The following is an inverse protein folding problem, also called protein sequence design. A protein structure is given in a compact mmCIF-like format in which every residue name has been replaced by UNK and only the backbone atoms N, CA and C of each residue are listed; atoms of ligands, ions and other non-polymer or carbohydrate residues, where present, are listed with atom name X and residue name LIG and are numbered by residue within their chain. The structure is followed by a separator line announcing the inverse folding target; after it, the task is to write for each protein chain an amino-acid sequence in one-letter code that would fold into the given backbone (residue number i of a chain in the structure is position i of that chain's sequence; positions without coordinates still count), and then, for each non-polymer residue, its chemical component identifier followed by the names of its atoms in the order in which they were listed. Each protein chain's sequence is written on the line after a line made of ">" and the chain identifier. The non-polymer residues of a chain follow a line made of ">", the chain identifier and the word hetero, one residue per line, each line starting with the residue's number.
data_IF_204556403855
#
_entry.id   IF_204556403855
#
_cell.length_a   1.000
_cell.length_b   1.000
_cell.length_c   1.000
_cell.angle_alpha   90.00
_cell.angle_beta   90.00
_cell.angle_gamma   90.00
#
_symmetry.space_group_name_H-M   'P 1'
#
loop_
_entity.id
_entity.type
_entity.pdbx_description
1 polymer ?
#
# COMPACT_ATOMS: atom_id res chain seq x y z
N UNK A 1 12.20 19.18 -26.94
CA UNK A 1 10.96 18.92 -25.44
C UNK A 1 10.93 17.44 -25.63
N UNK A 2 9.99 16.98 -26.72
CA UNK A 2 9.49 15.59 -26.41
C UNK A 2 10.28 14.54 -26.41
N UNK A 3 11.51 14.68 -27.75
CA UNK A 3 12.42 13.32 -27.08
C UNK A 3 13.01 13.06 -25.58
N UNK A 4 13.32 14.35 -25.14
CA UNK A 4 13.55 14.46 -23.61
C UNK A 4 12.23 13.25 -22.54
N UNK A 5 11.38 14.38 -22.47
CA UNK A 5 9.94 13.90 -22.10
C UNK A 5 9.67 11.92 -22.84
N UNK A 6 9.96 11.91 -23.44
CA UNK A 6 9.66 10.51 -24.23
C UNK A 6 10.87 9.48 -23.35
N UNK A 7 12.25 9.87 -23.24
CA UNK A 7 13.61 9.23 -22.65
C UNK A 7 12.94 9.57 -21.12
N UNK A 8 12.25 10.08 -20.12
CA UNK A 8 11.86 10.72 -19.21
C UNK A 8 11.21 9.22 -18.72
N UNK A 9 10.23 8.09 -19.95
CA UNK A 9 10.09 6.61 -18.95
C UNK A 9 11.07 5.52 -19.05
N UNK A 10 12.93 5.91 -19.40
CA UNK A 10 13.49 4.93 -18.37
C UNK A 10 13.48 4.53 -17.61
N UNK A 11 13.90 3.55 -16.89
CA UNK A 11 13.73 3.44 -15.17
C UNK A 11 15.18 3.19 -14.44
N UNK A 12 15.28 5.06 -14.67
CA UNK A 12 16.61 4.93 -13.95
C UNK A 12 16.24 6.58 -13.04
N UNK A 13 16.44 6.69 -11.76
CA UNK A 13 16.61 7.89 -10.86
C UNK A 13 16.61 8.77 -11.08
N UNK A 14 18.00 9.27 -11.72
CA UNK A 14 18.82 10.45 -12.42
C UNK A 14 18.66 10.79 -13.91
N UNK A 15 17.95 11.17 -14.74
CA UNK A 15 17.81 11.52 -16.39
C UNK A 15 18.53 12.91 -16.42
N UNK A 16 19.80 13.02 -16.75
CA UNK A 16 20.72 14.24 -17.04
C UNK A 16 20.60 14.73 -18.46
N UNK A 17 20.19 15.93 -18.66
CA UNK A 17 19.75 16.59 -20.00
C UNK A 17 21.15 18.00 -19.83
N UNK A 18 22.11 17.94 -20.85
CA UNK A 18 22.82 18.51 -21.56
C UNK A 18 23.83 18.97 -20.41
N UNK A 19 24.36 17.90 -19.26
CA UNK A 19 25.40 18.09 -18.03
C UNK A 19 26.06 16.84 -18.27
N UNK A 20 27.35 16.83 -17.61
CA UNK A 20 28.26 16.11 -17.45
C UNK A 20 27.46 14.90 -16.75
N UNK A 21 27.70 13.65 -16.89
CA UNK A 21 27.30 12.30 -16.00
C UNK A 21 27.35 12.28 -14.37
N UNK A 22 28.45 12.28 -14.50
CA UNK A 22 29.27 12.28 -12.79
C UNK A 22 29.41 13.76 -12.17
N UNK A 23 28.93 14.62 -12.98
CA UNK A 23 29.04 16.35 -11.94
C UNK A 23 27.34 16.20 -12.11
N UNK A 24 26.98 16.25 -12.75
CA UNK A 24 25.19 16.59 -12.93
C UNK A 24 24.57 15.34 -12.20
N UNK A 25 24.88 14.14 -11.89
CA UNK A 25 24.48 13.09 -11.50
C UNK A 25 24.47 13.52 -9.81
N UNK A 26 25.83 14.08 -9.41
CA UNK A 26 25.69 14.74 -7.95
C UNK A 26 25.53 15.83 -7.36
N UNK A 27 25.11 16.57 -8.26
CA UNK A 27 24.83 17.63 -8.00
C UNK A 27 25.20 18.89 -7.81
N UNK A 28 26.47 18.74 -8.53
CA UNK A 28 27.82 19.47 -8.83
C UNK A 28 27.05 20.60 -9.55
N UNK A 29 26.72 20.13 -11.07
CA UNK A 29 26.54 20.90 -12.42
C UNK A 29 25.21 20.90 -12.24
N UNK A 30 24.13 20.12 -11.80
CA UNK A 30 22.51 20.43 -11.76
C UNK A 30 21.99 20.95 -10.16
N UNK A 31 20.76 21.44 -10.27
CA UNK A 31 20.47 21.75 -8.50
C UNK A 31 20.05 20.78 -7.75
N UNK A 32 20.13 19.53 -8.29
CA UNK A 32 20.01 17.83 -7.50
C UNK A 32 20.82 18.87 -6.40
N UNK A 33 20.62 18.06 -5.50
CA UNK A 33 21.17 18.01 -3.88
C UNK A 33 22.53 17.25 -3.65
N UNK A 34 23.40 17.82 -3.29
CA UNK A 34 24.87 17.53 -3.77
C UNK A 34 25.19 15.87 -2.93
N UNK A 35 25.63 15.20 -3.42
CA UNK A 35 25.82 13.65 -2.80
C UNK A 35 26.87 12.88 -3.45
N UNK A 36 27.30 12.42 -2.29
CA UNK A 36 27.99 10.90 -3.31
C UNK A 36 27.83 9.66 -3.36
N UNK A 37 26.33 9.73 -2.54
CA UNK A 37 25.58 8.65 -2.49
C UNK A 37 24.53 8.93 -3.19
N UNK A 38 24.51 7.66 -3.99
CA UNK A 38 23.12 7.65 -5.56
C UNK A 38 22.27 6.82 -5.30
N UNK A 39 21.04 7.12 -4.29
CA UNK A 39 19.74 6.19 -4.42
C UNK A 39 19.18 5.63 -5.52
N UNK A 40 19.43 4.37 -5.95
CA UNK A 40 18.72 3.63 -7.76
C UNK A 40 17.51 3.78 -7.37
N UNK A 41 16.75 3.98 -6.37
CA UNK A 41 15.04 3.24 -5.95
C UNK A 41 15.02 1.72 -5.66
N UNK A 42 13.76 1.37 -5.45
CA UNK A 42 13.47 -0.06 -5.57
C UNK A 42 14.02 -1.41 -6.98
N UNK A 43 13.93 -0.66 -8.40
CA UNK A 43 14.49 -1.22 -9.26
C UNK A 43 16.24 -1.87 -8.77
N UNK A 44 16.76 -0.95 -8.11
CA UNK A 44 17.97 -1.49 -7.51
C UNK A 44 18.08 -2.16 -6.27
N UNK A 45 17.28 -1.85 -5.77
CA UNK A 45 16.93 -2.99 -4.49
C UNK A 45 17.43 -1.52 -3.32
N UNK A 46 17.29 -0.09 -3.48
CA UNK A 46 17.58 0.45 -2.71
C UNK A 46 16.08 1.33 -2.48
N UNK A 47 16.22 1.61 -1.08
CA UNK A 47 14.82 2.26 -0.19
C UNK A 47 14.69 3.95 -0.74
N UNK A 48 15.81 4.26 -1.56
CA UNK A 48 15.98 5.63 -2.07
C UNK A 48 16.24 5.65 -3.06
N UNK A 49 15.80 6.84 -4.30
CA UNK A 49 15.90 6.61 -5.17
C UNK A 49 16.69 8.33 -5.32
N UNK A 50 16.77 9.31 -4.39
CA UNK A 50 17.03 10.65 -4.08
C UNK A 50 19.02 10.29 -3.95
N UNK A 51 19.15 11.62 -3.83
CA UNK A 51 20.69 11.89 -3.66
C UNK A 51 20.66 11.83 -2.22
N UNK A 52 21.22 10.84 -1.06
CA UNK A 52 20.96 10.81 -0.19
C UNK A 52 21.78 11.99 0.71
N UNK A 53 21.03 12.38 1.59
CA UNK A 53 20.97 13.63 2.32
C UNK A 53 21.17 13.83 3.98
N UNK A 54 21.86 14.86 4.59
CA UNK A 54 21.65 14.68 6.03
C UNK A 54 20.30 14.08 6.63
N UNK A 55 18.84 14.66 6.34
CA UNK A 55 17.96 14.36 6.48
C UNK A 55 17.30 13.02 6.37
N UNK A 56 18.22 12.08 5.45
CA UNK A 56 18.04 10.48 5.45
C UNK A 56 18.72 9.74 6.60
N UNK A 57 19.97 10.34 7.44
CA UNK A 57 20.77 9.97 9.02
C UNK A 57 19.63 10.54 10.02
N UNK A 58 18.67 11.25 9.89
CA UNK A 58 18.36 12.15 11.03
C UNK A 58 16.88 11.21 11.39
N UNK A 59 16.53 10.18 12.52
CA UNK A 59 15.49 9.22 13.11
C UNK A 59 14.73 10.58 13.44
N UNK A 60 13.34 10.67 13.34
CA UNK A 60 12.08 10.85 13.80
C UNK A 60 11.74 10.45 14.76
N UNK A 61 11.50 11.17 15.76
CA UNK A 61 10.54 10.56 17.03
C UNK A 61 9.59 11.01 16.67
N UNK A 62 8.13 11.15 16.38
CA UNK A 62 6.64 11.44 16.72
C UNK A 62 6.09 10.97 17.73
N UNK A 63 5.28 11.70 18.73
CA UNK A 63 4.90 11.61 19.58
C UNK A 63 2.92 12.03 19.29
N UNK A 64 2.32 11.00 19.16
CA UNK A 64 1.28 10.70 18.61
C UNK A 64 -0.27 10.79 19.80
N UNK A 65 -1.42 11.51 19.92
CA UNK A 65 -2.20 11.22 20.88
C UNK A 65 -3.59 10.22 19.79
N UNK A 66 -4.05 9.72 20.64
CA UNK A 66 -5.34 9.09 20.27
C UNK A 66 -6.90 9.94 19.84
N UNK A 67 -6.94 10.15 18.77
CA UNK A 67 -7.79 11.19 18.29
C UNK A 67 -9.04 10.50 18.05
N UNK A 68 -9.18 9.17 17.92
CA UNK A 68 -10.34 8.62 17.76
C UNK A 68 -10.43 6.89 18.41
N UNK A 69 -11.72 6.21 18.81
CA UNK A 69 -11.59 5.06 19.29
C UNK A 69 -12.31 4.07 18.76
N UNK A 70 -10.88 3.26 18.73
CA UNK A 70 -10.24 2.30 17.58
C UNK A 70 -11.39 1.32 17.48
N UNK A 71 -12.40 0.96 18.52
CA UNK A 71 -13.60 0.28 18.30
C UNK A 71 -14.69 0.77 17.61
N UNK A 72 -14.88 2.41 17.15
CA UNK A 72 -15.74 3.06 16.32
C UNK A 72 -15.09 3.64 14.62
N UNK A 73 -13.96 2.90 14.62
CA UNK A 73 -13.26 3.51 13.38
C UNK A 73 -13.98 3.02 12.24
N UNK A 74 -14.47 1.86 11.92
CA UNK A 74 -14.67 0.81 11.23
C UNK A 74 -16.62 1.07 10.78
N UNK A 75 -17.18 1.30 12.13
CA UNK A 75 -18.63 1.87 11.70
C UNK A 75 -18.36 3.57 11.75
N UNK A 76 -17.52 4.54 11.78
CA UNK A 76 -17.45 5.70 11.15
C UNK A 76 -17.15 5.87 10.06
N UNK A 77 -16.49 5.24 9.02
CA UNK A 77 -16.10 4.88 7.59
C UNK A 77 -17.42 4.34 7.33
N UNK A 78 -18.25 5.53 6.16
CA UNK A 78 -18.94 4.41 5.34
C UNK A 78 -18.68 3.99 4.07
N UNK A 79 -17.14 4.31 3.67
CA UNK A 79 -16.36 3.56 3.04
C UNK A 79 -15.78 1.83 3.42
N UNK A 80 -16.08 1.83 4.67
CA UNK A 80 -15.72 0.42 4.96
C UNK A 80 -16.70 -0.46 5.13
N UNK A 81 -16.82 -1.30 3.96
CA UNK A 81 -17.38 -2.13 3.48
C UNK A 81 -17.04 -3.41 4.08
N UNK A 82 -17.68 -3.88 5.36
CA UNK A 82 -17.08 -5.19 6.08
C UNK A 82 -18.14 -6.12 5.21
N UNK A 83 -17.51 -7.11 4.84
CA UNK A 83 -18.22 -8.32 5.01
C UNK A 83 -19.10 -8.80 6.03
N UNK A 84 -20.14 -8.78 5.70
CA UNK A 84 -21.13 -9.51 6.13
C UNK A 84 -21.12 -10.64 6.92
N UNK A 85 -20.23 -11.22 7.92
CA UNK A 85 -20.68 -12.19 8.33
C UNK A 85 -22.15 -12.70 8.61
N UNK A 86 -22.35 -13.53 8.63
CA UNK A 86 -23.67 -14.51 8.92
C UNK A 86 -24.05 -14.01 10.37
N UNK A 87 -25.48 -13.76 10.23
CA UNK A 87 -26.36 -13.73 11.28
C UNK A 87 -25.77 -14.54 12.86
N UNK A 88 -25.16 -15.84 12.52
CA UNK A 88 -25.13 -16.56 13.37
C UNK A 88 -23.65 -17.22 13.89
N UNK A 89 -22.77 -16.10 13.29
CA UNK A 89 -21.15 -15.80 13.88
C UNK A 89 -21.27 -14.84 15.16
N UNK A 90 -21.29 -15.49 16.59
CA UNK A 90 -21.15 -14.57 17.45
C UNK A 90 -19.64 -13.33 17.31
N UNK A 91 -20.63 -12.18 16.77
CA UNK A 91 -19.41 -11.34 16.53
C UNK A 91 -18.53 -10.86 17.86
N UNK A 92 -17.07 -11.47 17.61
CA UNK A 92 -16.60 -10.95 18.83
C UNK A 92 -16.66 -9.83 18.62
N UNK A 93 -17.30 -8.83 19.78
CA UNK A 93 -16.98 -7.89 19.73
C UNK A 93 -15.22 -7.05 19.72
N UNK A 94 -14.81 -6.85 18.94
CA UNK A 94 -13.52 -6.20 18.45
C UNK A 94 -12.79 -4.97 19.82
N UNK A 95 -13.04 -6.12 20.58
CA UNK A 95 -11.53 -5.37 22.04
C UNK A 95 -10.38 -5.56 21.88
N UNK A 96 -9.96 -4.64 20.84
CA UNK A 96 -8.59 -4.07 20.94
C UNK A 96 -7.64 -4.36 21.81
N UNK A 97 -6.97 -5.65 22.52
CA UNK A 97 -6.08 -5.25 23.56
C UNK A 97 -6.28 -6.67 24.26
N UNK A 98 -7.07 -7.45 24.38
CA UNK A 98 -7.55 -8.38 25.16
C UNK A 98 -6.98 -10.07 24.73
N UNK A 99 -6.95 -9.92 23.35
CA UNK A 99 -6.85 -10.75 22.83
C UNK A 99 -5.24 -11.85 22.31
N UNK A 100 -4.77 -12.90 22.66
CA UNK A 100 -3.82 -13.07 21.62
C UNK A 100 -3.74 -13.54 20.87
N UNK A 101 -2.48 -13.70 19.73
CA UNK A 101 -2.13 -13.98 18.23
C UNK A 101 -2.97 -15.46 17.87
N UNK A 102 -3.21 -16.36 19.35
CA UNK A 102 -3.84 -17.56 19.28
C UNK A 102 -5.31 -17.00 18.92
N UNK A 103 -5.56 -16.66 19.81
CA UNK A 103 -7.93 -16.23 19.65
C UNK A 103 -8.02 -16.02 18.32
N UNK A 104 -7.20 -14.74 17.96
CA UNK A 104 -7.31 -14.30 16.47
C UNK A 104 -7.36 -15.04 15.27
N UNK A 105 -6.37 -16.15 15.26
CA UNK A 105 -6.53 -17.24 14.27
C UNK A 105 -7.46 -18.19 14.91
N UNK A 106 -7.96 -18.45 15.98
CA UNK A 106 -8.86 -19.49 16.29
C UNK A 106 -10.40 -18.57 15.98
N UNK A 107 -10.74 -17.57 16.10
CA UNK A 107 -11.93 -16.65 15.65
C UNK A 107 -12.28 -16.55 14.25
N UNK A 108 -11.03 -16.18 13.46
CA UNK A 108 -10.95 -16.33 11.84
C UNK A 108 -11.16 -17.84 11.38
N UNK A 109 -11.38 -19.58 12.12
CA UNK A 109 -11.45 -20.52 12.27
C UNK A 109 -12.79 -20.68 12.04
N UNK A 110 -13.50 -19.95 12.13
CA UNK A 110 -15.09 -20.19 11.85
C UNK A 110 -15.68 -20.01 10.21
N UNK A 111 -15.37 -20.99 9.68
CA UNK A 111 -16.21 -21.69 8.39
C UNK A 111 -16.35 -23.64 8.91
N UNK A 112 -17.71 -23.09 8.16
CA UNK A 112 -18.38 -24.87 7.60
C UNK A 112 -18.74 -26.13 8.82
N UNK A 113 -19.95 -25.68 9.50
CA UNK A 113 -20.65 -26.90 9.72
C UNK A 113 -22.04 -26.48 9.38
N UNK A 114 -22.74 -26.69 8.91
CA UNK A 114 -24.83 -27.02 8.77
C UNK A 114 -25.06 -26.49 8.11
N UNK A 115 -25.48 -26.41 6.81
CA UNK A 115 -27.13 -26.43 5.97
C UNK A 115 -27.02 -24.50 5.71
N UNK A 116 -26.56 -24.25 4.50
CA UNK A 116 -27.39 -23.75 3.55
C UNK A 116 -28.96 -23.73 3.27
N UNK A 117 -29.39 -22.53 3.71
CA UNK A 117 -30.72 -21.87 2.36
C UNK A 117 -30.71 -20.70 2.83
N UNK A 118 -30.05 -19.67 1.77
CA UNK A 118 -30.66 -18.82 0.98
C UNK A 118 -29.39 -18.07 -0.43
N UNK A 119 -29.60 -18.11 -1.34
CA UNK A 119 -29.85 -17.18 -2.66
C UNK A 119 -28.60 -16.51 -2.53
N UNK A 120 -27.81 -16.45 -3.60
CA UNK A 120 -27.91 -17.02 -5.46
C UNK A 120 -26.92 -16.99 -5.64
N UNK A 121 -26.42 -18.40 -6.56
CA UNK A 121 -25.16 -18.42 -6.97
C UNK A 121 -24.93 -17.70 -8.51
N UNK A 122 -26.12 -16.91 -8.68
CA UNK A 122 -25.81 -15.87 -10.18
C UNK A 122 -25.30 -14.45 -9.59
N UNK A 123 -25.01 -14.23 -8.35
CA UNK A 123 -24.57 -12.95 -7.85
C UNK A 123 -23.16 -12.75 -7.57
N UNK A 124 -22.80 -14.22 -7.30
CA UNK A 124 -21.10 -14.48 -7.07
C UNK A 124 -20.85 -14.98 -8.44
N UNK A 125 -21.27 -15.51 -9.63
CA UNK A 125 -21.03 -15.25 -10.53
C UNK A 125 -20.54 -14.39 -11.35
N UNK A 126 -21.62 -13.17 -10.95
CA UNK A 126 -21.53 -12.10 -11.75
C UNK A 126 -20.24 -11.04 -10.76
N UNK A 127 -20.01 -11.33 -9.94
CA UNK A 127 -18.62 -10.78 -9.45
C UNK A 127 -17.72 -11.05 -9.61
N UNK A 128 -17.04 -12.65 -9.96
CA UNK A 128 -16.41 -13.65 -10.04
C UNK A 128 -15.84 -12.62 -11.43
N UNK A 129 -17.39 -13.17 -12.67
CA UNK A 129 -16.79 -12.35 -14.06
C UNK A 129 -16.32 -11.29 -13.97
N UNK A 130 -16.73 -10.43 -13.21
CA UNK A 130 -16.44 -8.95 -13.26
C UNK A 130 -15.32 -8.73 -13.07
N UNK A 131 -14.53 -9.48 -11.91
CA UNK A 131 -13.07 -9.51 -11.56
C UNK A 131 -12.09 -10.31 -12.39
N UNK A 132 -12.48 -11.23 -13.06
CA UNK A 132 -12.03 -11.69 -14.07
C UNK A 132 -11.63 -10.79 -15.63
N UNK A 133 -12.82 -9.82 -15.82
CA UNK A 133 -12.93 -8.91 -17.00
C UNK A 133 -12.31 -7.87 -16.44
N UNK A 134 -12.03 -7.28 -15.06
CA UNK A 134 -11.14 -6.50 -15.20
C UNK A 134 -9.36 -6.84 -15.01
N UNK A 135 -9.30 -8.32 -14.44
CA UNK A 135 -8.32 -9.11 -14.63
C UNK A 135 -7.60 -8.89 -16.02
N UNK A 136 -8.65 -8.89 -17.12
CA UNK A 136 -8.23 -8.84 -18.44
C UNK A 136 -8.23 -7.82 -19.03
N UNK A 137 -8.40 -6.52 -18.23
CA UNK A 137 -8.01 -5.21 -18.75
C UNK A 137 -9.39 -4.94 -19.62
N UNK A 138 -10.54 -5.46 -20.21
CA UNK A 138 -11.23 -5.37 -20.59
C UNK A 138 -11.98 -4.10 -19.95
N UNK A 139 -12.08 -2.90 -19.97
CA UNK A 139 -13.08 -2.10 -19.49
C UNK A 139 -14.86 -2.38 -20.38
#
# INVERSE_FOLDING_TARGET
>A
RDIVMKFARKPASRILVNTGGAQGGTGASTGLMPSFTLGCGTWGGSSVSENVTPMHLVNIKRVAYGLKDCATLASADPTFNRIKTAENCHAIQNQCGTLSPAEYVAASKCDNTENSTFTNNEELMKLVNQIVKAMKGEQ
#
